data_IF_028657245062
#
_entry.id   IF_028657245062
#
_cell.length_a   1.000
_cell.length_b   1.000
_cell.length_c   1.000
_cell.angle_alpha   90.00
_cell.angle_beta   90.00
_cell.angle_gamma   90.00
#
_symmetry.space_group_name_H-M   'P 1'
#
loop_
_entity.id
_entity.type
_entity.pdbx_description
1 polymer ?
#
# COMPACT_ATOMS: atom_id res chain seq x y z
N UNK A 1 1.78 8.32 11.51
CA UNK A 1 1.75 9.36 11.64
C UNK A 1 1.01 9.57 13.11
N UNK A 2 1.14 10.78 14.00
CA UNK A 2 -0.16 10.91 15.03
C UNK A 2 -1.12 12.45 14.11
N UNK A 3 -1.27 12.03 12.86
CA UNK A 3 -2.14 13.15 12.71
C UNK A 3 -2.06 12.79 11.01
N UNK A 4 -3.25 13.01 10.79
CA UNK A 4 -3.77 13.53 8.77
C UNK A 4 -2.04 13.62 7.95
N UNK A 5 -2.01 12.72 7.13
CA UNK A 5 -0.43 12.90 6.67
C UNK A 5 -1.38 13.33 4.86
N UNK A 6 -0.34 14.49 4.34
CA UNK A 6 -1.25 15.02 3.45
C UNK A 6 0.01 14.85 2.43
N UNK A 7 -0.20 13.98 1.00
CA UNK A 7 0.47 14.03 -0.37
C UNK A 7 0.01 14.70 -1.16
N UNK A 8 0.84 15.92 -1.34
CA UNK A 8 0.10 16.96 -2.56
C UNK A 8 0.63 17.00 -4.02
N UNK A 9 1.63 16.56 -4.14
CA UNK A 9 3.22 17.22 -4.89
C UNK A 9 4.05 15.71 -5.12
N UNK A 10 5.46 16.26 -6.06
CA UNK A 10 6.52 15.37 -6.22
C UNK A 10 6.57 14.12 -6.61
N UNK A 11 8.12 13.14 -6.41
CA UNK A 11 7.79 11.63 -6.44
C UNK A 11 8.45 11.46 -5.19
N UNK A 12 7.67 10.32 -4.37
CA UNK A 12 7.31 9.72 -3.16
C UNK A 12 7.71 7.76 -3.37
N UNK A 13 8.84 7.49 -2.74
CA UNK A 13 8.94 6.45 -2.92
C UNK A 13 8.59 5.98 -1.53
N UNK A 14 8.47 5.56 -0.91
CA UNK A 14 7.99 5.00 0.56
C UNK A 14 7.72 3.47 0.93
N UNK A 15 8.96 2.79 1.62
CA UNK A 15 9.28 1.41 1.84
C UNK A 15 9.65 1.28 3.55
N UNK A 16 8.36 0.55 3.64
CA UNK A 16 8.39 -0.17 4.81
C UNK A 16 9.33 -1.22 4.82
N UNK A 17 8.77 -2.38 6.20
CA UNK A 17 9.30 -3.59 5.76
C UNK A 17 7.97 -4.35 5.54
N UNK A 18 8.11 -5.98 5.60
CA UNK A 18 7.11 -7.36 5.28
C UNK A 18 6.45 -7.11 6.70
N UNK A 19 6.46 -6.84 7.28
CA UNK A 19 5.81 -7.00 8.89
C UNK A 19 5.99 -6.29 10.15
N UNK A 20 5.02 -5.25 11.42
CA UNK A 20 4.06 -4.84 10.25
C UNK A 20 4.49 -3.93 9.48
N UNK A 21 5.53 -3.26 9.24
CA UNK A 21 5.88 -1.86 8.55
C UNK A 21 5.11 -1.54 7.53
N UNK A 22 4.63 -0.51 7.32
CA UNK A 22 3.98 0.03 6.38
C UNK A 22 4.67 0.98 5.98
N UNK A 23 4.58 1.42 3.90
CA UNK A 23 5.47 2.53 3.88
C UNK A 23 4.67 3.42 4.07
N UNK A 24 3.21 3.75 4.12
CA UNK A 24 2.90 4.66 4.91
C UNK A 24 1.77 4.86 5.98
N UNK A 25 2.08 5.57 6.51
CA UNK A 25 0.84 4.97 8.14
C UNK A 25 0.30 6.46 8.48
N UNK A 26 -1.17 6.57 8.63
CA UNK A 26 -1.68 8.08 9.12
C UNK A 26 -1.94 7.68 10.52
N UNK A 27 -1.78 6.57 11.25
CA UNK A 27 -2.38 5.96 12.47
C UNK A 27 -4.02 6.38 12.32
N UNK A 28 -4.50 5.29 11.38
CA UNK A 28 -5.79 5.14 11.37
C UNK A 28 -7.13 4.65 12.11
N UNK A 29 -5.79 3.89 13.08
CA UNK A 29 -6.91 3.43 14.72
C UNK A 29 -7.41 4.69 15.35
N UNK A 30 -6.59 5.99 15.12
CA UNK A 30 -6.98 7.26 15.89
C UNK A 30 -7.94 8.57 15.22
N UNK A 31 -8.33 7.71 13.74
CA UNK A 31 -9.35 8.64 13.13
C UNK A 31 -8.65 9.37 12.03
N UNK A 32 -7.12 9.34 11.76
CA UNK A 32 -6.58 9.96 10.80
C UNK A 32 -5.90 9.29 9.38
N UNK A 33 -6.25 10.07 8.30
CA UNK A 33 -5.98 9.48 7.48
C UNK A 33 -4.83 9.88 6.37
N UNK A 34 -4.75 9.42 5.14
CA UNK A 34 -3.38 9.85 4.45
C UNK A 34 -4.89 10.56 3.46
N UNK A 35 -4.21 11.84 2.96
CA UNK A 35 -4.76 12.72 1.61
C UNK A 35 -4.08 13.08 0.63
N UNK A 36 -4.75 12.34 -0.57
CA UNK A 36 -4.13 12.35 -1.46
C UNK A 36 -4.78 13.28 -2.72
N UNK A 37 -3.68 14.78 -3.00
CA UNK A 37 -4.31 15.05 -3.75
C UNK A 37 -3.33 16.03 -4.91
N UNK A 38 -2.02 14.83 -5.20
CA UNK A 38 -1.31 15.27 -6.27
C UNK A 38 0.11 14.27 -6.01
N UNK A 39 0.88 14.33 -7.22
CA UNK A 39 1.83 13.56 -7.00
C UNK A 39 2.48 12.52 -7.59
N UNK A 40 3.32 12.07 -7.23
CA UNK A 40 3.01 10.12 -7.91
C UNK A 40 4.49 9.39 -6.93
N UNK A 41 3.54 8.50 -6.44
CA UNK A 41 3.69 7.90 -5.21
C UNK A 41 3.69 6.45 -5.24
N UNK A 42 4.65 5.62 -5.06
CA UNK A 42 4.78 3.75 -4.77
C UNK A 42 5.56 3.89 -3.06
N UNK A 43 4.30 3.06 -2.55
CA UNK A 43 4.24 2.59 -1.29
C UNK A 43 4.57 1.13 -1.35
N UNK A 44 5.12 0.28 -0.65
CA UNK A 44 5.73 -0.88 -0.72
C UNK A 44 5.72 -1.39 1.15
N UNK A 45 5.09 -2.12 1.87
CA UNK A 45 4.77 -2.88 3.26
C UNK A 45 4.15 -4.12 3.43
N UNK A 46 3.73 -3.70 4.57
CA UNK A 46 3.26 -5.12 5.62
C UNK A 46 1.17 -4.42 5.42
N UNK A 47 1.60 -3.08 5.24
CA UNK A 47 0.02 -2.73 4.79
C UNK A 47 0.29 -1.19 4.90
N UNK A 48 -0.08 -0.54 3.65
CA UNK A 48 -0.21 1.04 3.67
C UNK A 48 -1.65 1.35 4.12
N UNK A 49 -1.35 2.64 5.29
CA UNK A 49 -2.63 3.76 4.99
C UNK A 49 -3.06 3.82 3.80
N UNK A 50 -4.62 4.21 3.93
CA UNK A 50 -5.31 4.52 2.41
C UNK A 50 -5.89 5.97 2.57
N UNK A 51 -6.38 6.54 1.73
CA UNK A 51 -7.34 7.30 1.25
C UNK A 51 -8.82 7.29 2.19
N UNK A 52 -9.35 8.33 3.41
CA UNK A 52 -10.42 7.75 3.86
C UNK A 52 -11.38 8.46 3.74
N UNK A 53 -10.81 9.83 3.26
CA UNK A 53 -12.24 11.01 3.54
C UNK A 53 -12.34 12.08 2.25
N UNK A 54 -13.04 12.51 2.16
CA UNK A 54 -13.27 13.26 0.49
C UNK A 54 -12.39 14.45 0.51
N UNK A 55 -11.61 14.58 1.51
CA UNK A 55 -10.23 15.87 1.27
C UNK A 55 -9.33 15.07 -0.16
N UNK A 56 -9.35 13.89 -0.16
CA UNK A 56 -8.40 12.78 -1.36
C UNK A 56 -8.94 13.40 -2.57
N UNK A 57 -7.96 13.82 -3.75
CA UNK A 57 -8.68 14.20 -5.13
C UNK A 57 -8.13 12.57 -6.32
N UNK A 58 -6.66 12.59 -5.66
CA UNK A 58 -6.27 11.47 -6.44
C UNK A 58 -6.43 10.71 -6.17
N UNK A 59 -6.76 9.56 -7.38
CA UNK A 59 -7.05 7.76 -7.25
C UNK A 59 -5.62 7.04 -6.71
N UNK A 60 -5.96 5.97 -6.10
CA UNK A 60 -5.06 4.89 -5.99
C UNK A 60 -5.63 3.67 -6.69
N UNK A 61 -4.05 2.96 -7.02
CA UNK A 61 -4.55 1.51 -6.85
C UNK A 61 -3.50 0.74 -6.08
N UNK A 62 -4.05 -0.63 -5.27
CA UNK A 62 -3.41 -1.30 -4.15
C UNK A 62 -3.69 -2.52 -4.65
N UNK A 63 -2.73 -3.45 -4.02
CA UNK A 63 -2.45 -5.02 -4.42
C UNK A 63 -1.76 -5.64 -3.74
N UNK A 64 -1.44 -6.67 -3.46
CA UNK A 64 -0.65 -7.57 -3.13
C UNK A 64 0.25 -8.40 -4.09
N UNK A 65 1.74 -8.15 -4.07
CA UNK A 65 2.69 -9.22 -5.16
C UNK A 65 3.97 -8.77 -4.52
N UNK A 66 4.97 -9.98 -4.46
CA UNK A 66 6.27 -9.93 -4.09
C UNK A 66 7.09 -9.09 -5.47
N UNK A 67 8.00 -8.14 -4.87
CA UNK A 67 8.72 -7.33 -5.38
C UNK A 67 10.33 -7.59 -5.71
N UNK A 68 11.35 -7.44 -6.45
CA UNK A 68 12.61 -7.79 -6.01
C UNK A 68 13.39 -6.14 -6.27
N UNK A 69 14.88 -6.29 -5.44
CA UNK A 69 15.37 -5.52 -5.30
C UNK A 69 15.97 -5.18 -7.49
N UNK A 70 15.85 -3.57 -7.12
CA UNK A 70 16.44 -3.04 -8.85
C UNK A 70 15.39 -3.90 -9.53
N UNK A 71 14.21 -4.36 -9.54
CA UNK A 71 12.74 -4.47 -10.35
C UNK A 71 12.06 -3.24 -10.52
N UNK A 72 11.90 -2.63 -11.88
CA UNK A 72 10.59 -1.78 -11.92
C UNK A 72 9.50 -2.36 -11.43
N UNK A 73 8.74 -1.46 -11.05
CA UNK A 73 7.48 -1.71 -10.61
C UNK A 73 7.03 -1.00 -11.55
N UNK A 74 5.80 -0.84 -12.45
CA UNK A 74 5.34 0.24 -13.40
C UNK A 74 3.84 0.02 -13.29
N UNK A 75 2.92 0.72 -12.87
CA UNK A 75 1.36 1.05 -13.76
C UNK A 75 1.42 1.20 -15.01
N UNK A 76 0.33 0.53 -15.28
CA UNK A 76 -0.16 1.11 -16.73
C UNK A 76 -1.47 1.01 -16.83
N UNK A 77 -1.77 1.97 -18.07
CA UNK A 77 -3.00 1.60 -18.49
C UNK A 77 -3.42 1.10 -20.22
N UNK A 78 -3.37 -0.13 -20.36
CA UNK A 78 -3.33 -1.00 -21.07
C UNK A 78 -1.84 -1.13 -21.71
N UNK A 79 -1.25 -0.65 -22.58
CA UNK A 79 0.25 -0.49 -23.11
C UNK A 79 0.98 1.04 -22.52
N UNK A 80 -0.11 1.65 -21.98
CA UNK A 80 0.80 2.77 -21.57
C UNK A 80 1.18 2.67 -19.93
N UNK A 81 2.62 3.10 -20.16
CA UNK A 81 3.27 3.24 -18.72
C UNK A 81 2.56 4.74 -17.74
N UNK A 82 1.68 5.01 -17.22
CA UNK A 82 1.64 5.60 -15.93
C UNK A 82 2.44 6.11 -14.89
N UNK A 83 3.30 5.19 -14.43
CA UNK A 83 4.47 5.49 -13.70
C UNK A 83 5.47 4.07 -13.18
N UNK A 84 6.91 5.03 -13.13
CA UNK A 84 7.77 3.80 -13.04
C UNK A 84 8.91 3.75 -11.61
N UNK A 85 8.93 2.59 -10.87
CA UNK A 85 9.48 3.27 -9.85
C UNK A 85 10.57 2.05 -9.56
N UNK A 86 11.93 2.33 -9.72
CA UNK A 86 12.77 0.93 -8.87
C UNK A 86 12.55 1.12 -7.68
N UNK A 87 12.63 -0.70 -6.89
CA UNK A 87 12.77 -1.30 -5.38
C UNK A 87 13.99 -1.54 -5.28
N UNK A 88 13.82 -0.51 -3.72
CA UNK A 88 16.33 -0.68 -3.36
C UNK A 88 16.54 -2.25 -2.75
N UNK A 89 15.15 -3.25 -2.43
CA UNK A 89 15.09 -4.22 -1.75
C UNK A 89 13.94 -5.35 -1.92
N UNK A 90 14.17 -6.28 -1.62
CA UNK A 90 12.95 -7.46 -1.73
C UNK A 90 11.82 -7.69 -0.97
N UNK A 91 10.71 -7.53 -1.54
CA UNK A 91 9.49 -7.30 -0.90
C UNK A 91 8.94 -8.66 -0.87
N UNK A 92 8.05 -9.98 -0.15
CA UNK A 92 7.58 -11.01 -0.76
C UNK A 92 6.07 -10.53 -0.32
N UNK A 93 5.30 -10.95 -1.33
CA UNK A 93 3.78 -11.20 -0.94
C UNK A 93 3.49 -12.93 -0.34
N UNK A 94 2.59 -12.57 1.18
CA UNK A 94 2.69 -13.48 1.44
C UNK A 94 1.24 -14.38 0.78
N UNK A 95 2.00 -15.64 0.55
CA UNK A 95 0.46 -16.88 0.55
C UNK A 95 -0.44 -16.58 1.29
N UNK A 96 -1.30 -15.96 1.21
CA UNK A 96 -3.19 -15.98 1.83
C UNK A 96 -3.27 -18.28 1.78
N UNK A 97 -2.97 -18.87 3.02
CA UNK A 97 -2.64 -20.07 3.26
C UNK A 97 -2.87 -20.06 4.79
N UNK A 98 -3.85 -20.37 5.37
CA UNK A 98 -4.37 -20.54 7.00
C UNK A 98 -3.04 -21.93 7.70
N UNK A 99 -2.28 -21.12 8.69
CA UNK A 99 -1.76 -21.94 9.13
C UNK A 99 -0.43 -21.66 10.27
N UNK A 100 -0.62 -22.27 11.51
CA UNK A 100 0.15 -21.66 12.20
C UNK A 100 1.46 -20.68 13.02
N UNK A 101 1.00 -20.04 13.66
CA UNK A 101 2.65 -18.88 14.29
C UNK A 101 3.70 -19.90 14.02
N UNK A 102 4.63 -18.85 13.22
CA UNK A 102 5.98 -19.30 13.61
C UNK A 102 6.82 -17.81 14.43
N UNK A 103 7.03 -17.44 16.00
CA UNK A 103 7.98 -17.41 17.07
C UNK A 103 8.23 -16.04 16.16
N UNK A 104 7.74 -14.65 17.26
CA UNK A 104 8.38 -13.91 17.95
C UNK A 104 9.69 -13.52 17.61
N UNK A 105 9.91 -12.19 17.03
CA UNK A 105 11.34 -11.59 17.72
C UNK A 105 11.35 -11.51 19.08
N UNK A 106 11.70 -11.40 20.03
CA UNK A 106 11.59 -11.04 21.30
C UNK A 106 11.57 -8.69 21.53
N UNK A 107 10.67 -8.40 21.78
CA UNK A 107 10.46 -7.21 21.75
C UNK A 107 8.90 -6.20 21.28
N UNK A 108 7.97 -6.69 22.37
CA UNK A 108 7.14 -5.38 21.61
C UNK A 108 5.46 -6.34 21.74
N UNK A 109 5.49 -7.38 22.60
CA UNK A 109 4.10 -7.96 23.23
C UNK A 109 3.49 -6.49 23.87
N UNK A 110 2.82 -6.02 23.24
CA UNK A 110 1.88 -5.24 23.97
C UNK A 110 0.55 -5.69 23.40
N UNK A 111 -0.25 -5.54 24.36
CA UNK A 111 -1.83 -6.07 24.04
C UNK A 111 -2.97 -5.11 23.24
N UNK A 112 -2.66 -5.92 21.55
CA UNK A 112 -3.49 -5.38 20.40
C UNK A 112 -3.17 -6.04 19.10
N UNK A 113 -4.05 -6.66 19.02
CA UNK A 113 -4.61 -7.15 17.62
C UNK A 113 -3.86 -8.60 16.77
N UNK A 114 -4.14 -9.46 17.00
CA UNK A 114 -3.78 -10.33 16.01
C UNK A 114 -3.20 -10.19 14.63
N UNK A 115 -2.00 -10.19 14.20
CA UNK A 115 -1.73 -10.06 12.88
C UNK A 115 -2.20 -10.84 11.63
N UNK A 116 -2.61 -10.04 11.21
CA UNK A 116 -3.60 -10.82 9.72
C UNK A 116 -3.05 -10.25 8.81
N UNK A 117 -2.44 -11.86 7.97
CA UNK A 117 -1.46 -11.35 6.96
C UNK A 117 -0.19 -10.95 6.53
N UNK A 118 1.33 -11.82 6.38
CA UNK A 118 2.90 -11.35 6.72
C UNK A 118 2.91 -11.10 5.28
N UNK A 119 2.28 -10.00 4.41
CA UNK A 119 2.84 -9.70 2.80
C UNK A 119 2.56 -8.15 2.62
N UNK A 120 3.75 -8.08 1.64
CA UNK A 120 3.69 -6.84 0.89
C UNK A 120 3.04 -6.58 0.41
N UNK A 121 2.08 -5.38 0.93
CA UNK A 121 1.25 -4.47 0.12
C UNK A 121 1.57 -3.47 -1.05
N UNK A 122 1.31 -3.26 -2.13
CA UNK A 122 1.88 -2.42 -2.94
C UNK A 122 0.79 -1.70 -3.50
N UNK A 123 1.08 0.23 -2.97
CA UNK A 123 -0.30 1.39 -3.05
C UNK A 123 0.99 2.14 -4.09
N UNK A 124 0.03 2.71 -5.27
CA UNK A 124 0.19 3.61 -6.05
C UNK A 124 -0.61 4.74 -6.61
N UNK A 125 0.19 5.82 -6.51
CA UNK A 125 -0.91 7.27 -6.35
C UNK A 125 -0.40 7.93 -7.91
N UNK A 126 -1.16 7.96 -9.04
CA UNK A 126 -0.71 9.37 -9.70
C UNK A 126 -1.53 10.08 -10.58
N UNK A 127 -1.15 11.24 -11.12
CA UNK A 127 -2.32 11.93 -11.74
C UNK A 127 -3.57 11.47 -12.31
N UNK A 128 -2.72 10.04 -13.09
CA UNK A 128 -3.69 9.83 -14.14
C UNK A 128 -4.41 9.00 -14.05
N UNK A 129 -4.57 8.33 -12.72
CA UNK A 129 -5.68 7.79 -12.28
C UNK A 129 -6.90 7.94 -12.38
N UNK A 130 -8.11 7.21 -12.95
CA UNK A 130 -9.52 7.53 -12.14
C UNK A 130 -10.54 6.94 -11.89
N UNK A 131 -10.96 7.03 -11.10
CA UNK A 131 -11.45 5.87 -9.51
C UNK A 131 -12.80 5.03 -10.56
N UNK A 132 -12.40 3.95 -10.45
CA UNK A 132 -13.67 2.63 -11.08
C UNK A 132 -13.03 2.11 -12.48
N UNK A 133 -11.77 2.98 -12.60
CA UNK A 133 -10.99 2.70 -14.24
C UNK A 133 -10.14 1.17 -13.44
N UNK A 134 -9.86 0.24 -14.70
CA UNK A 134 -9.30 -1.26 -14.31
C UNK A 134 -7.28 -0.64 -14.93
N UNK A 135 -6.35 -0.76 -14.16
CA UNK A 135 -4.62 -1.00 -14.43
C UNK A 135 -4.18 -2.10 -13.89
N UNK A 136 -2.79 -1.86 -14.41
CA UNK A 136 -2.02 -3.19 -14.44
C UNK A 136 -0.65 -2.79 -13.58
N UNK A 137 -0.56 -3.17 -12.40
CA UNK A 137 1.15 -3.15 -12.11
C UNK A 137 1.67 -4.19 -12.48
N UNK A 138 2.90 -4.07 -12.90
CA UNK A 138 3.91 -5.29 -13.45
C UNK A 138 5.38 -5.13 -12.36
N UNK A 139 5.83 -5.81 -12.05
CA UNK A 139 7.35 -6.06 -11.70
C UNK A 139 8.22 -7.57 -12.22
N UNK A 140 9.11 -7.06 -13.09
CA UNK A 140 9.59 -8.71 -13.53
C UNK A 140 8.94 -9.05 -14.73
N UNK A 141 8.35 -9.88 -14.37
CA UNK A 141 7.61 -10.77 -15.15
C UNK A 141 6.32 -11.34 -14.24
N UNK A 142 6.00 -10.55 -13.20
CA UNK A 142 4.71 -10.76 -12.76
C UNK A 142 3.91 -9.28 -13.06
N UNK A 143 2.52 -9.96 -12.81
CA UNK A 143 1.39 -8.68 -13.23
C UNK A 143 0.57 -8.81 -12.01
N UNK A 144 -0.08 -7.48 -11.93
CA UNK A 144 -1.73 -7.62 -11.52
C UNK A 144 -2.32 -6.96 -11.76
N UNK A 145 -3.76 -6.97 -12.08
CA UNK A 145 -4.70 -6.25 -12.13
C UNK A 145 -5.60 -5.67 -11.42
N UNK A 146 -5.70 -4.21 -11.27
CA UNK A 146 -5.98 -3.78 -9.66
C UNK A 146 -6.87 -2.03 -10.28
N UNK A 147 -7.98 -2.06 -9.53
CA UNK A 147 -9.28 -0.72 -9.73
C UNK A 147 -8.61 0.19 -9.04
N UNK A 148 -8.72 1.36 -9.70
CA UNK A 148 -8.05 2.46 -9.29
C UNK A 148 -9.12 2.96 -8.00
N UNK A 149 -9.35 3.41 -7.19
CA UNK A 149 -10.36 4.26 -6.01
C UNK A 149 -9.83 5.09 -5.35
N UNK A 150 -10.58 6.14 -5.16
CA UNK A 150 -10.23 7.58 -4.74
C UNK A 150 -10.21 7.63 -3.51
N UNK A 151 -11.00 6.83 -2.58
CA UNK A 151 -10.99 6.41 -1.42
C UNK A 151 -11.27 5.20 -0.92
N UNK A 152 -10.80 4.64 0.10
CA UNK A 152 -11.04 3.44 0.62
C UNK A 152 -12.12 2.94 1.29
N UNK A 153 -12.51 2.37 1.77
CA UNK A 153 -13.68 2.42 3.79
C UNK A 153 -12.42 1.93 4.13
N UNK A 154 -12.14 3.02 5.29
CA UNK A 154 -11.60 3.12 6.80
C UNK A 154 -12.37 2.14 7.06
N UNK A 155 -12.27 0.99 7.59
CA UNK A 155 -12.76 -0.06 8.26
C UNK A 155 -13.11 0.14 9.73
N UNK A 156 -14.23 1.29 9.82
CA UNK A 156 -14.75 1.56 10.97
C UNK A 156 -15.89 0.36 11.55
N UNK A 157 -15.29 -0.89 10.86
CA UNK A 157 -15.85 -2.01 11.57
C UNK A 157 -14.91 -2.75 12.52
N UNK A 158 -15.67 -3.09 14.00
CA UNK A 158 -14.70 -3.33 14.74
C UNK A 158 -13.86 -3.87 14.37
N UNK A 159 -12.18 -3.88 14.43
CA UNK A 159 -11.25 -4.58 14.08
C UNK A 159 -11.26 -5.90 15.28
N UNK A 160 -11.67 -6.96 15.08
CA UNK A 160 -11.73 -7.90 16.54
C UNK A 160 -10.20 -8.71 16.74
N UNK A 161 -10.36 -7.57 17.90
CA UNK A 161 -8.71 -8.08 18.25
C UNK A 161 -8.52 -9.24 18.51
#
# INVERSE_FOLDING_TARGET
>A
SNGNMYIQGGTIRAFGTTSPECGIDANEEEGYSVIFTGGTLLAVGGGNSVPSTSESTQPYVSGNMSVTANQEITLKDGDTVLATFTVPENYSASSSGGGPHVSAAPGGGGPGGGWGGSGSSILISCKNLSSGSGYTITSGTSSLKVTAILTGSSGGGGRPW
#
